data_IF_728152017716
#
_entry.id   IF_728152017716
#
_cell.length_a   1.000
_cell.length_b   1.000
_cell.length_c   1.000
_cell.angle_alpha   90.00
_cell.angle_beta   90.00
_cell.angle_gamma   90.00
#
_symmetry.space_group_name_H-M   'P 1'
#
loop_
_entity.id
_entity.type
_entity.pdbx_description
1 polymer ?
#
# COMPACT_ATOMS: atom_id res chain seq x y z
N UNK A 1 -6.91 10.83 -8.73
CA UNK A 1 -6.26 9.57 -8.43
C UNK A 1 -5.09 9.77 -9.64
N UNK A 2 -3.46 10.04 -9.16
CA UNK A 2 -2.69 9.77 -10.09
C UNK A 2 -1.57 8.92 -9.92
N UNK A 3 -0.77 8.35 -10.74
CA UNK A 3 0.25 7.44 -10.18
C UNK A 3 1.10 7.42 -11.03
N UNK A 4 2.41 6.77 -10.69
CA UNK A 4 3.59 6.63 -11.54
C UNK A 4 4.25 5.11 -11.30
N UNK A 5 5.65 4.66 -12.05
CA UNK A 5 6.08 3.27 -11.90
C UNK A 5 6.53 3.64 -10.37
N UNK A 6 6.48 4.46 -9.51
CA UNK A 6 7.23 5.00 -8.47
C UNK A 6 6.56 5.65 -7.24
N UNK A 7 5.52 6.04 -7.65
CA UNK A 7 4.53 6.88 -6.63
C UNK A 7 3.67 6.85 -6.71
N UNK A 8 2.49 7.10 -5.61
CA UNK A 8 0.82 7.26 -5.78
C UNK A 8 0.67 8.65 -4.85
N UNK A 9 -0.40 8.99 -5.20
CA UNK A 9 -1.17 9.94 -4.81
C UNK A 9 -2.43 9.69 -4.18
N UNK A 10 -2.29 8.90 -2.64
CA UNK A 10 -3.20 8.53 -1.71
C UNK A 10 -4.34 9.85 -1.11
N UNK A 11 -5.24 9.93 -1.16
CA UNK A 11 -6.19 10.56 -0.05
C UNK A 11 -6.98 9.52 0.53
N UNK A 12 -7.70 9.60 1.40
CA UNK A 12 -8.34 9.16 2.81
C UNK A 12 -9.64 9.62 3.69
N UNK A 13 -10.38 9.49 4.14
CA UNK A 13 -11.42 10.23 4.76
C UNK A 13 -10.98 10.65 6.62
N UNK A 14 -11.02 11.48 7.22
CA UNK A 14 -10.86 11.86 8.66
C UNK A 14 -11.02 10.50 9.53
N UNK A 15 -10.33 10.43 10.18
CA UNK A 15 -11.05 9.49 11.48
C UNK A 15 -12.08 10.16 12.44
N UNK A 16 -13.21 9.23 12.21
CA UNK A 16 -14.00 9.97 13.25
C UNK A 16 -14.03 10.18 14.65
N UNK A 17 -13.15 9.06 15.32
CA UNK A 17 -12.99 8.69 16.63
C UNK A 17 -11.65 9.84 17.15
N UNK A 18 -12.02 11.08 17.71
CA UNK A 18 -11.01 11.52 18.51
C UNK A 18 -10.79 11.69 20.05
N UNK A 19 -11.72 11.39 20.51
CA UNK A 19 -12.00 10.83 21.81
C UNK A 19 -11.80 12.47 22.28
N UNK A 20 -12.12 13.84 21.61
CA UNK A 20 -12.01 15.03 22.43
C UNK A 20 -9.96 15.24 21.83
N UNK A 21 -9.25 14.78 21.57
CA UNK A 21 -7.76 14.85 21.19
C UNK A 21 -7.47 14.85 19.62
N UNK A 22 -7.69 15.84 19.36
CA UNK A 22 -7.39 15.95 17.60
C UNK A 22 -6.42 15.22 17.11
N UNK A 23 -6.67 14.70 16.00
CA UNK A 23 -5.27 14.13 14.95
C UNK A 23 -4.54 15.04 14.87
N UNK A 24 -2.97 14.16 15.31
CA UNK A 24 -2.09 15.18 14.84
C UNK A 24 -1.47 14.79 13.33
N UNK A 25 -0.88 13.99 12.86
CA UNK A 25 -0.76 13.22 11.96
C UNK A 25 -0.98 11.84 11.58
N UNK A 26 -0.79 11.03 10.29
CA UNK A 26 -1.12 9.98 10.06
C UNK A 26 -0.07 9.13 10.06
N UNK A 27 0.39 7.56 9.62
CA UNK A 27 0.97 6.30 9.76
C UNK A 27 0.50 5.71 8.57
N UNK A 28 1.11 5.73 7.18
CA UNK A 28 0.52 4.87 5.75
C UNK A 28 1.43 3.55 6.01
N UNK A 29 0.70 2.86 5.95
CA UNK A 29 1.21 1.10 6.11
C UNK A 29 1.21 0.93 4.30
N UNK A 30 2.31 0.51 3.63
CA UNK A 30 2.30 -0.12 2.61
C UNK A 30 2.57 -1.58 2.83
N UNK A 31 1.82 -2.12 2.24
CA UNK A 31 2.13 -4.22 1.35
C UNK A 31 2.16 -3.95 -0.17
N UNK A 32 3.17 -4.87 -0.65
CA UNK A 32 3.27 -5.08 -2.05
C UNK A 32 3.54 -6.20 -1.79
N UNK A 33 3.20 -7.16 -3.19
CA UNK A 33 3.19 -8.23 -3.94
C UNK A 33 3.97 -8.66 -4.95
N UNK A 34 4.85 -9.62 -5.13
CA UNK A 34 5.23 -9.84 -6.17
C UNK A 34 4.54 -10.05 -7.01
N UNK A 35 4.48 -9.50 -8.47
CA UNK A 35 3.87 -10.57 -9.64
C UNK A 35 4.70 -11.34 -10.05
N UNK A 36 4.51 -12.76 -9.56
CA UNK A 36 5.03 -13.74 -9.95
C UNK A 36 4.57 -14.03 -10.97
N UNK A 37 5.97 -14.15 -11.69
CA UNK A 37 6.34 -14.86 -13.06
C UNK A 37 6.45 -16.17 -13.30
N UNK A 38 5.34 -16.37 -13.05
CA UNK A 38 5.48 -17.92 -12.90
C UNK A 38 6.89 -18.79 -13.72
N UNK A 39 8.11 -19.09 -13.25
CA UNK A 39 9.19 -20.35 -13.87
C UNK A 39 8.46 -21.00 -14.65
N UNK A 40 8.48 -21.62 -15.55
CA UNK A 40 8.30 -22.52 -16.23
C UNK A 40 8.53 -23.55 -15.93
N UNK A 41 8.67 -24.26 -14.77
CA UNK A 41 9.16 -25.72 -14.29
C UNK A 41 7.97 -26.47 -14.63
N UNK A 42 8.51 -27.69 -15.42
CA UNK A 42 7.45 -28.67 -15.98
C UNK A 42 6.91 -29.14 -14.86
N UNK A 43 6.33 -28.98 -14.00
CA UNK A 43 5.73 -29.97 -12.85
C UNK A 43 4.04 -29.43 -12.90
N UNK A 44 3.42 -30.06 -13.48
CA UNK A 44 2.24 -30.00 -13.90
C UNK A 44 1.15 -29.87 -12.12
N UNK A 45 1.15 -28.95 -11.40
CA UNK A 45 0.38 -28.03 -10.05
C UNK A 45 -0.79 -29.39 -10.35
N UNK A 46 -0.88 -30.40 -9.45
CA UNK A 46 -2.56 -31.28 -8.87
C UNK A 46 -3.35 -30.01 -8.36
N UNK A 47 -4.47 -29.78 -8.67
CA UNK A 47 -4.96 -28.48 -8.24
C UNK A 47 -4.57 -26.96 -8.63
N UNK A 48 -5.21 -26.56 -9.69
CA UNK A 48 -5.55 -25.20 -10.24
C UNK A 48 -6.52 -24.47 -9.50
N UNK A 49 -6.50 -23.93 -8.23
CA UNK A 49 -7.21 -23.12 -7.46
C UNK A 49 -6.50 -22.08 -8.82
N UNK A 50 -6.89 -21.21 -9.65
CA UNK A 50 -6.16 -20.15 -10.21
C UNK A 50 -6.42 -19.00 -9.27
N UNK A 51 -7.00 -18.91 -8.42
CA UNK A 51 -6.81 -17.62 -7.88
C UNK A 51 -7.30 -18.33 -6.11
N UNK A 52 -6.17 -18.31 -5.34
CA UNK A 52 -5.88 -17.76 -3.91
C UNK A 52 -6.00 -16.20 -4.27
N UNK A 53 -7.06 -15.27 -3.38
CA UNK A 53 -7.47 -13.93 -3.86
C UNK A 53 -6.17 -13.55 -3.34
N UNK A 54 -5.41 -12.66 -4.13
CA UNK A 54 -4.05 -11.95 -4.91
C UNK A 54 -4.35 -10.94 -3.51
N UNK A 55 -3.79 -11.07 -2.44
CA UNK A 55 -4.08 -10.53 -1.64
C UNK A 55 -4.16 -10.72 -0.20
N UNK A 56 -3.73 -11.93 0.57
CA UNK A 56 -3.96 -12.16 2.09
C UNK A 56 -2.25 -12.80 2.45
N UNK A 57 -1.14 -12.76 1.46
CA UNK A 57 -0.32 -13.21 1.42
C UNK A 57 1.08 -12.21 1.82
N UNK A 58 1.25 -10.80 1.40
CA UNK A 58 1.65 -10.04 1.28
C UNK A 58 1.99 -8.78 3.40
N UNK A 59 2.94 -9.32 3.69
CA UNK A 59 3.11 -8.45 5.02
C UNK A 59 2.86 -6.87 5.20
N UNK A 60 2.07 -6.37 5.87
CA UNK A 60 2.17 -4.64 5.71
C UNK A 60 3.58 -4.33 6.32
N UNK A 61 4.51 -3.46 5.49
CA UNK A 61 5.81 -2.73 6.02
C UNK A 61 5.13 -1.28 6.99
N UNK A 62 5.57 -2.31 8.66
CA UNK A 62 4.94 -1.31 9.35
C UNK A 62 6.11 -0.95 9.91
N UNK A 63 7.18 -1.34 9.25
CA UNK A 63 8.93 -0.69 9.75
C UNK A 63 9.30 0.14 8.76
N UNK A 64 9.32 0.49 7.50
CA UNK A 64 9.37 1.70 6.76
C UNK A 64 8.03 2.36 6.25
N UNK A 65 7.33 2.44 7.68
CA UNK A 65 6.00 3.22 7.10
C UNK A 65 6.12 4.45 6.94
N UNK A 66 5.11 5.49 5.98
CA UNK A 66 5.38 6.57 5.79
C UNK A 66 4.35 7.20 7.09
N UNK A 67 5.34 8.20 7.79
CA UNK A 67 5.17 9.68 8.55
C UNK A 67 4.81 10.82 8.16
N UNK A 68 3.21 11.23 8.02
CA UNK A 68 3.02 12.67 7.67
C UNK A 68 3.11 13.60 8.88
N UNK A 69 3.38 14.46 7.95
CA UNK A 69 3.47 16.29 8.52
C UNK A 69 2.69 16.80 9.57
N UNK A 70 1.52 16.72 8.95
CA UNK A 70 0.24 17.23 9.38
C UNK A 70 -0.75 16.49 9.77
N UNK A 71 -2.14 16.67 10.05
CA UNK A 71 -3.33 16.02 9.75
C UNK A 71 -4.02 15.97 8.38
N UNK A 72 -3.10 16.76 7.46
CA UNK A 72 -3.65 16.14 5.84
C UNK A 72 -4.05 14.71 5.53
N UNK A 73 -5.05 14.68 5.19
CA UNK A 73 -5.92 13.67 4.68
C UNK A 73 -5.36 13.10 3.02
N UNK A 74 -4.70 13.48 2.81
CA UNK A 74 -3.80 12.90 1.31
C UNK A 74 -2.29 13.28 1.28
N UNK A 75 -1.68 12.47 1.10
CA UNK A 75 -0.29 12.14 1.03
C UNK A 75 0.49 11.47 -0.33
N UNK A 76 1.61 11.58 -1.25
CA UNK A 76 2.00 10.98 -1.89
C UNK A 76 3.46 9.96 -1.00
N UNK A 77 2.80 8.92 -2.02
CA UNK A 77 3.74 7.84 -1.50
C UNK A 77 4.66 7.89 -2.45
N UNK A 78 6.02 7.58 -2.13
CA UNK A 78 6.65 7.62 -2.81
C UNK A 78 7.92 6.86 -2.80
N UNK A 79 8.78 5.90 -3.96
CA UNK A 79 9.47 5.04 -3.74
C UNK A 79 9.40 3.45 -3.69
N UNK A 80 8.21 3.57 -4.79
CA UNK A 80 7.53 2.19 -4.87
C UNK A 80 8.72 1.68 -5.76
N UNK A 81 8.28 0.33 -5.82
CA UNK A 81 8.83 -0.43 -6.99
C UNK A 81 8.41 -0.66 -8.28
N UNK A 82 8.88 -0.22 -9.36
CA UNK A 82 7.98 -0.53 -10.77
C UNK A 82 7.43 -1.97 -11.17
N UNK A 83 6.24 -1.80 -11.75
CA UNK A 83 5.13 -2.92 -11.78
C UNK A 83 4.83 -3.96 -10.83
N UNK A 84 4.36 -3.41 -9.87
CA UNK A 84 4.67 -4.36 -8.54
C UNK A 84 3.05 -3.90 -7.94
N UNK A 85 2.65 -4.97 -7.59
CA UNK A 85 1.21 -4.38 -7.27
C UNK A 85 1.48 -4.34 -5.26
N UNK A 86 0.14 -3.05 -5.15
CA UNK A 86 -0.09 -2.38 -4.07
C UNK A 86 -0.72 -2.37 -3.25
N UNK A 87 -1.17 -2.52 -1.81
CA UNK A 87 -2.31 -1.20 -1.16
C UNK A 87 -1.66 -1.28 0.11
N UNK A 88 -2.95 -0.09 0.27
CA UNK A 88 -2.21 0.66 1.51
C UNK A 88 -3.44 0.70 2.72
N UNK A 89 -2.96 1.27 4.05
CA UNK A 89 -3.56 1.66 5.04
C UNK A 89 -3.25 2.77 5.84
N UNK A 90 -4.03 3.56 6.47
CA UNK A 90 -3.80 4.49 7.35
C UNK A 90 -3.92 4.56 9.00
N UNK A 91 -3.45 4.98 9.55
CA UNK A 91 -3.12 4.82 11.11
C UNK A 91 -3.81 6.04 11.42
N UNK A 92 -4.49 6.86 12.19
CA UNK A 92 -3.96 8.43 12.54
C UNK A 92 -3.37 8.32 14.18
N UNK A 93 -3.18 8.99 14.17
CA UNK A 93 -1.96 9.21 15.57
C UNK A 93 -2.68 11.01 16.05
N UNK A 94 -3.09 10.37 17.52
CA UNK A 94 -3.69 11.85 18.68
C UNK A 94 -2.82 11.61 19.76
N UNK A 95 -2.83 12.70 20.72
CA UNK A 95 -2.08 12.69 22.11
C UNK A 95 -2.44 11.50 23.23
N UNK A 96 -3.20 10.32 22.35
CA UNK A 96 -3.57 9.62 23.16
C UNK A 96 -2.95 8.06 22.48
N UNK A 97 -2.42 7.89 21.27
CA UNK A 97 -1.70 7.07 20.53
C UNK A 97 -2.28 6.82 19.26
N UNK A 98 -1.89 5.40 18.46
CA UNK A 98 -2.72 5.00 17.34
C UNK A 98 -3.33 4.96 17.36
N UNK A 99 -4.33 4.77 16.18
CA UNK A 99 -5.92 4.43 15.87
C UNK A 99 -5.87 2.61 15.88
N UNK A 100 -7.03 2.06 15.76
CA UNK A 100 -6.93 0.67 14.41
C UNK A 100 -6.20 1.03 13.15
N UNK A 101 -6.08 0.38 12.39
CA UNK A 101 -5.70 1.12 10.95
C UNK A 101 -7.19 1.22 10.15
N UNK A 102 -6.68 2.19 9.46
CA UNK A 102 -8.20 1.64 8.50
C UNK A 102 -8.49 0.40 7.10
N UNK A 103 -9.64 0.17 6.77
CA UNK A 103 -9.62 -0.64 5.50
C UNK A 103 -8.34 -0.45 4.94
N UNK A 104 -8.13 -1.38 4.43
CA UNK A 104 -7.41 -1.20 3.00
C UNK A 104 -8.01 -0.58 1.77
N UNK A 105 -6.89 0.17 1.03
CA UNK A 105 -7.22 0.42 -0.11
C UNK A 105 -7.60 -0.86 -1.35
N UNK A 106 -8.26 -0.61 -2.21
CA UNK A 106 -7.95 -1.58 -3.72
C UNK A 106 -6.64 -1.90 -3.97
N UNK A 107 -6.45 -3.13 -4.72
CA UNK A 107 -5.12 -3.09 -5.13
C UNK A 107 -4.73 -2.08 -6.34
N UNK A 108 -3.67 -1.86 -6.51
CA UNK A 108 -3.01 -1.20 -7.84
C UNK A 108 -2.22 -1.61 -8.31
N UNK A 109 -1.96 -1.48 -9.21
CA UNK A 109 -0.46 -1.60 -10.08
C UNK A 109 0.80 -0.78 -10.46
N UNK A 110 1.84 -0.04 -10.21
CA UNK A 110 2.57 0.55 -10.45
C UNK A 110 3.15 0.45 -12.11
N UNK A 111 3.30 1.83 -12.66
CA UNK A 111 3.63 2.10 -14.53
C UNK A 111 5.08 0.89 -14.33
N UNK A 112 5.13 0.52 -15.48
CA UNK A 112 6.61 -0.22 -16.24
C UNK A 112 7.68 0.91 -16.46
N UNK A 113 8.58 0.49 -16.05
CA UNK A 113 9.71 1.65 -16.97
C UNK A 113 10.27 1.35 -18.13
N UNK A 114 10.68 1.60 -19.25
CA UNK A 114 10.72 1.57 -20.30
C UNK A 114 12.11 1.65 -20.27
N UNK A 115 13.08 0.76 -20.85
CA UNK A 115 14.17 1.08 -21.21
C UNK A 115 14.61 1.68 -22.71
N UNK A 116 15.10 2.72 -22.45
CA UNK A 116 15.45 3.80 -23.95
C UNK A 116 16.77 2.93 -23.89
N UNK A 117 17.11 2.24 -25.40
CA UNK A 117 18.18 2.15 -25.34
C UNK A 117 18.49 3.28 -26.65
N UNK A 118 19.73 4.10 -26.16
CA UNK A 118 20.06 5.44 -26.67
C UNK A 118 21.57 4.73 -27.84
#
# INVERSE_FOLDING_TARGET
>A
MGFTSRSVNLSWAPSLSSHGSPISHYIIHTRSQVIETFPTSSQVPLDPSPFSPVGEEGEWDVQNALVTLTNATSSQVIGLLPYTVYSFRVVAINSLGPSTPSRESYYMVTLREGTIFT
#
